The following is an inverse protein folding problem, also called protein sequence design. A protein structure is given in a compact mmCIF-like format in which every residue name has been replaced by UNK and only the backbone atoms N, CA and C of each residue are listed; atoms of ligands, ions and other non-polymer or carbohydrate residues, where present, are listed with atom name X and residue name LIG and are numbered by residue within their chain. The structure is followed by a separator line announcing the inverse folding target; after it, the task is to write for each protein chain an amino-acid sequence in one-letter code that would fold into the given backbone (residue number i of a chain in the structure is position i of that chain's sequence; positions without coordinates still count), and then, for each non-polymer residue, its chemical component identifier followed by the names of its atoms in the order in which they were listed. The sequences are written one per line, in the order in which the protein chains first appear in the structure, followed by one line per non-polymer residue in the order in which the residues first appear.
data_IF_702304750714
#
_entry.id   IF_702304750714
#
_cell.length_a   1.000
_cell.length_b   1.000
_cell.length_c   1.000
_cell.angle_alpha   90.00
_cell.angle_beta   90.00
_cell.angle_gamma   90.00
#
_symmetry.space_group_name_H-M   'P 1'
#
loop_
_entity.id
_entity.type
_entity.pdbx_description
1 polymer ?
#
# COMPACT_ATOMS: atom_id res chain seq x y z
N UNK A 1 -4.73 -1.22 6.89
CA UNK A 1 -3.19 -0.05 7.28
C UNK A 1 -3.49 0.99 8.04
N UNK A 2 -2.43 0.80 8.97
CA UNK A 2 -1.93 2.28 9.36
C UNK A 2 -0.82 2.56 9.23
N UNK A 3 -0.75 4.02 9.42
CA UNK A 3 0.78 4.77 8.72
C UNK A 3 0.91 5.77 9.62
N UNK A 4 1.83 5.92 10.53
CA UNK A 4 2.55 7.08 11.72
C UNK A 4 3.30 8.19 10.91
N UNK A 5 2.62 8.87 10.70
CA UNK A 5 3.48 9.83 9.93
C UNK A 5 4.42 10.52 11.09
N UNK A 6 3.78 10.65 12.30
CA UNK A 6 5.22 10.96 13.06
C UNK A 6 6.28 10.23 13.53
N UNK A 7 6.14 9.12 13.18
CA UNK A 7 7.38 8.29 12.83
C UNK A 7 8.24 8.11 11.60
N UNK A 8 7.33 8.44 10.61
CA UNK A 8 8.16 7.91 9.05
C UNK A 8 9.49 9.03 9.20
N UNK A 9 10.47 8.89 8.67
CA UNK A 9 11.65 9.53 7.95
C UNK A 9 12.00 9.51 7.15
N UNK A 10 10.96 9.52 5.93
CA UNK A 10 11.34 9.54 4.79
C UNK A 10 12.20 8.38 4.00
N UNK A 11 12.66 7.31 4.92
CA UNK A 11 14.24 6.67 4.30
C UNK A 11 13.57 6.09 2.70
N UNK A 12 12.93 5.24 2.55
CA UNK A 12 11.96 5.18 1.11
C UNK A 12 12.15 3.44 1.09
N UNK A 13 13.18 2.77 2.21
CA UNK A 13 12.82 1.26 2.54
C UNK A 13 11.13 0.46 2.18
N UNK A 14 10.61 1.25 2.72
CA UNK A 14 8.66 0.85 2.03
C UNK A 14 8.92 0.50 0.81
N UNK A 15 9.14 1.41 -0.25
CA UNK A 15 9.52 1.83 -1.71
C UNK A 15 10.00 0.34 -2.55
N UNK A 16 11.26 0.58 -1.31
CA UNK A 16 12.31 -0.74 -1.82
C UNK A 16 12.07 -1.89 -2.01
N UNK A 17 11.52 -2.07 -0.81
CA UNK A 17 11.16 -3.74 -0.33
C UNK A 17 9.70 -3.72 -1.34
N UNK A 18 8.83 -3.02 -1.40
CA UNK A 18 8.10 -3.06 -2.62
C UNK A 18 8.33 -3.62 -3.62
N UNK A 19 9.37 -2.78 -4.50
CA UNK A 19 10.32 -3.33 -5.75
C UNK A 19 10.52 -4.24 -5.87
N UNK A 20 11.27 -4.80 -4.49
CA UNK A 20 12.16 -5.89 -4.42
C UNK A 20 11.30 -7.69 -4.88
N UNK A 21 10.37 -7.71 -3.83
CA UNK A 21 9.36 -8.69 -3.64
C UNK A 21 8.03 -8.49 -4.68
N UNK A 22 7.45 -7.61 -5.37
CA UNK A 22 7.23 -7.45 -6.63
C UNK A 22 7.81 -7.27 -8.05
N UNK A 23 8.98 -7.68 -7.99
CA UNK A 23 9.74 -7.78 -8.53
C UNK A 23 9.66 -6.42 -10.08
N UNK A 24 10.03 -4.97 -9.33
CA UNK A 24 9.82 -3.87 -10.47
C UNK A 24 11.61 -4.18 -11.18
N UNK A 25 11.67 -3.26 -11.98
CA UNK A 25 12.74 -2.81 -12.77
C UNK A 25 13.04 -1.22 -12.24
N UNK A 26 13.72 -0.98 -11.65
CA UNK A 26 15.02 -0.01 -11.34
C UNK A 26 14.11 1.40 -11.57
N UNK A 27 13.98 1.22 -12.87
CA UNK A 27 13.54 2.73 -13.73
C UNK A 27 12.13 2.81 -14.05
N UNK A 28 11.15 1.57 -13.30
CA UNK A 28 9.82 1.81 -13.28
C UNK A 28 9.34 2.05 -12.35
N UNK A 29 7.38 1.99 -12.44
CA UNK A 29 6.35 2.49 -11.75
C UNK A 29 6.71 2.47 -10.07
N UNK A 30 6.68 2.98 -8.95
CA UNK A 30 6.32 2.57 -7.37
C UNK A 30 5.02 2.64 -6.96
N UNK A 31 4.53 1.23 -6.78
CA UNK A 31 3.21 0.83 -6.12
C UNK A 31 3.12 1.82 -5.00
N UNK A 32 3.81 2.30 -4.18
CA UNK A 32 4.24 2.17 -2.61
C UNK A 32 5.19 3.69 -3.18
N UNK A 33 4.54 5.36 -2.91
CA UNK A 33 5.83 5.94 -2.85
C UNK A 33 5.43 7.23 -1.71
N UNK A 34 6.62 7.63 -1.38
CA UNK A 34 6.91 8.80 -0.50
C UNK A 34 7.22 9.15 -0.61
N UNK A 35 5.68 10.78 -0.21
CA UNK A 35 5.85 12.17 -0.22
C UNK A 35 6.88 12.81 0.54
N UNK A 36 7.38 13.72 0.23
CA UNK A 36 7.99 14.58 1.33
C UNK A 36 7.31 16.37 0.92
N UNK A 37 6.72 16.59 2.09
CA UNK A 37 6.36 17.62 2.25
C UNK A 37 6.91 18.76 3.40
N UNK A 38 7.28 20.03 3.57
CA UNK A 38 7.31 20.53 4.17
C UNK A 38 6.36 21.37 4.74
N UNK A 39 5.75 21.32 5.88
CA UNK A 39 5.20 22.32 6.90
C UNK A 39 5.16 23.37 7.67
N UNK A 40 4.37 24.26 8.31
CA UNK A 40 4.65 24.94 8.75
C UNK A 40 3.81 25.35 10.28
N UNK A 41 4.70 24.23 11.66
CA UNK A 41 4.31 24.06 12.54
C UNK A 41 4.69 25.55 13.71
N UNK A 42 3.73 26.39 14.01
CA UNK A 42 4.40 27.44 14.78
C UNK A 42 4.94 28.38 13.72
N UNK A 43 5.89 28.37 14.80
CA UNK A 43 7.54 29.53 13.58
C UNK A 43 8.61 28.46 13.23
N UNK A 44 7.82 27.11 13.22
CA UNK A 44 9.05 26.41 12.57
C UNK A 44 8.39 25.59 11.42
N UNK A 45 9.63 25.31 10.37
CA UNK A 45 9.37 24.15 9.58
C UNK A 45 9.89 22.93 9.90
N UNK A 46 8.95 21.49 9.60
CA UNK A 46 9.09 20.23 9.68
C UNK A 46 8.95 19.32 8.16
N UNK A 47 9.81 18.82 8.00
CA UNK A 47 9.63 17.62 6.70
C UNK A 47 9.00 16.89 7.10
N UNK A 48 7.62 16.26 6.58
CA UNK A 48 6.43 15.46 6.81
C UNK A 48 6.60 14.69 5.59
N UNK A 49 6.28 13.30 5.81
CA UNK A 49 6.31 12.29 4.87
C UNK A 49 5.06 11.33 4.74
N UNK A 50 4.86 11.59 3.58
CA UNK A 50 3.44 10.59 3.06
C UNK A 50 3.38 9.52 2.93
N UNK A 51 3.77 8.89 2.86
CA UNK A 51 3.90 6.66 2.22
C UNK A 51 2.47 6.40 2.07
N UNK A 52 2.53 6.43 0.34
CA UNK A 52 1.00 6.58 -0.20
C UNK A 52 0.93 5.13 -1.40
N UNK A 53 0.38 4.32 -0.31
CA UNK A 53 0.16 2.81 -1.38
C UNK A 53 -1.12 3.17 -1.68
N UNK A 54 -1.75 1.69 -2.48
CA UNK A 54 -3.29 1.81 -2.62
C UNK A 54 -3.86 1.57 -1.32
N UNK A 55 -5.31 2.65 -1.18
CA UNK A 55 -5.91 3.20 -0.46
C UNK A 55 -6.85 1.80 -0.18
N UNK A 56 -6.73 0.53 -1.05
CA UNK A 56 -7.57 -0.58 -0.87
C UNK A 56 -9.44 -0.16 -0.56
N UNK A 57 -9.64 0.37 -1.33
CA UNK A 57 -11.02 1.15 -0.61
C UNK A 57 -12.24 0.85 -0.21
N UNK A 58 -12.98 0.80 0.31
CA UNK A 58 -13.90 -0.37 0.56
C UNK A 58 -15.32 0.17 -0.58
N UNK A 59 -15.31 0.96 -0.83
CA UNK A 59 -16.09 1.48 -2.10
C UNK A 59 -15.55 1.83 -3.36
N UNK A 60 -14.22 1.08 -3.91
CA UNK A 60 -13.41 1.05 -5.07
C UNK A 60 -13.93 1.91 -6.30
N UNK A 61 -14.10 3.19 -6.63
CA UNK A 61 -14.67 3.44 -8.43
C UNK A 61 -13.64 2.75 -9.01
N UNK A 62 -12.54 2.66 -9.21
CA UNK A 62 -11.98 1.79 -9.96
C UNK A 62 -12.28 0.28 -10.17
N UNK A 63 -13.15 -0.26 -9.55
CA UNK A 63 -14.11 -1.30 -10.14
C UNK A 63 -14.55 -0.87 -11.04
N UNK A 64 -15.94 -0.17 -10.93
CA UNK A 64 -17.31 0.53 -11.30
C UNK A 64 -16.96 0.66 -12.74
N UNK A 65 -15.56 0.92 -12.98
CA UNK A 65 -15.42 1.59 -14.75
C UNK A 65 -14.70 0.23 -15.30
N UNK A 66 -14.50 -0.44 -14.73
CA UNK A 66 -13.72 -1.56 -15.39
C UNK A 66 -15.02 -2.41 -16.00
N UNK A 67 -14.44 -2.15 -17.41
CA UNK A 67 -15.61 -2.89 -18.25
C UNK A 67 -15.17 -4.28 -18.83
N UNK A 68 -14.35 -4.73 -18.43
CA UNK A 68 -14.20 -6.42 -18.48
C UNK A 68 -13.90 -6.72 -16.98
N UNK A 69 -14.64 -6.69 -16.30
CA UNK A 69 -14.15 -7.24 -14.47
C UNK A 69 -12.95 -7.62 -13.92
N UNK A 70 -12.09 -6.75 -14.80
CA UNK A 70 -10.14 -7.19 -14.28
C UNK A 70 -9.81 -6.77 -12.78
N UNK A 71 -10.75 -5.66 -12.74
CA UNK A 71 -10.20 -5.08 -11.10
C UNK A 71 -11.65 -5.48 -10.43
N UNK A 72 -11.26 -6.23 -9.41
CA UNK A 72 -12.36 -7.19 -8.33
C UNK A 72 -11.88 -6.59 -7.30
N UNK A 73 -12.58 -6.81 -6.13
CA UNK A 73 -12.77 -6.92 -4.98
C UNK A 73 -13.00 -8.56 -4.22
N UNK A 74 -12.16 -8.89 -3.54
CA UNK A 74 -12.49 -10.55 -2.69
C UNK A 74 -13.25 -10.59 -2.00
N UNK A 75 -13.83 -11.31 -2.06
CA UNK A 75 -15.01 -11.59 -1.19
C UNK A 75 -14.46 -12.05 0.33
N UNK A 76 -13.00 -12.65 0.72
CA UNK A 76 -12.71 -13.00 1.57
C UNK A 76 -12.22 -11.95 2.60
N UNK A 77 -11.51 -10.89 1.80
CA UNK A 77 -10.94 -9.86 2.69
C UNK A 77 -11.05 -8.80 2.62
N UNK A 78 -11.66 -8.78 1.38
CA UNK A 78 -12.23 -7.19 0.62
C UNK A 78 -10.95 -6.76 0.06
N UNK A 79 -9.39 -7.44 -0.45
CA UNK A 79 -8.97 -6.66 -1.35
C UNK A 79 -9.12 -6.25 -2.37
N UNK A 80 -8.75 -5.03 -3.00
CA UNK A 80 -9.20 -4.88 -4.14
C UNK A 80 -8.10 -5.39 -5.48
N UNK A 81 -7.80 -6.33 -5.91
CA UNK A 81 -7.10 -6.94 -7.17
C UNK A 81 -7.14 -6.46 -8.32
N UNK A 82 -6.09 -7.35 -9.14
CA UNK A 82 -6.38 -7.22 -10.74
C UNK A 82 -6.23 -8.60 -11.14
N UNK A 83 -7.13 -9.18 -12.08
CA UNK A 83 -6.79 -10.31 -12.71
C UNK A 83 -5.98 -9.66 -14.08
N UNK A 84 -4.83 -9.66 -14.46
CA UNK A 84 -3.84 -9.39 -15.17
C UNK A 84 -4.50 -10.27 -16.46
N UNK A 85 -4.70 -11.22 -16.77
CA UNK A 85 -5.30 -11.98 -17.95
C UNK A 85 -6.58 -11.49 -18.78
N UNK A 86 -7.32 -10.92 -17.35
CA UNK A 86 -8.38 -10.09 -18.32
C UNK A 86 -8.15 -8.33 -18.53
N UNK A 87 -7.22 -8.34 -17.62
CA UNK A 87 -6.74 -6.41 -18.26
C UNK A 87 -6.77 -6.25 -19.90
N UNK A 88 -7.15 -5.55 -20.24
CA UNK A 88 -7.43 -4.92 -21.44
C UNK A 88 -6.54 -3.43 -21.35
N UNK A 89 -5.78 -3.11 -20.37
CA UNK A 89 -5.43 -1.28 -20.39
C UNK A 89 -5.89 -0.23 -20.75
N UNK A 90 -7.40 -0.64 -20.84
CA UNK A 90 -8.34 0.63 -21.32
C UNK A 90 -7.82 1.83 -20.21
N UNK A 91 -7.45 1.73 -19.08
CA UNK A 91 -6.55 2.73 -18.30
C UNK A 91 -7.92 3.68 -17.10
N UNK A 92 -9.33 2.79 -17.78
CA UNK A 92 -10.56 3.72 -17.18
C UNK A 92 -10.18 4.10 -15.38
N UNK A 93 -9.70 2.84 -14.88
CA UNK A 93 -9.53 2.76 -13.62
C UNK A 93 -8.47 3.66 -13.22
N UNK A 94 -7.27 3.92 -13.16
CA UNK A 94 -6.56 5.32 -13.00
C UNK A 94 -7.18 6.37 -13.31
N UNK A 95 -8.20 6.66 -14.19
CA UNK A 95 -8.62 7.83 -14.57
C UNK A 95 -9.88 8.09 -12.72
N UNK A 96 -10.51 7.00 -12.73
CA UNK A 96 -11.21 6.74 -11.76
C UNK A 96 -10.66 6.85 -10.38
N UNK A 97 -9.40 6.27 -10.46
CA UNK A 97 -8.45 6.44 -8.57
C UNK A 97 -8.37 7.83 -8.50
N UNK A 98 -9.02 8.49 -7.41
CA UNK A 98 -8.49 9.97 -6.45
C UNK A 98 -7.42 9.71 -6.27
N UNK A 99 -6.99 8.73 -5.89
CA UNK A 99 -5.41 8.72 -5.28
C UNK A 99 -4.33 8.90 -6.31
N UNK A 100 -4.26 8.60 -7.61
CA UNK A 100 -3.38 8.05 -8.44
C UNK A 100 -2.46 7.04 -8.38
N UNK A 101 -2.93 5.96 -7.30
CA UNK A 101 -2.71 4.67 -7.05
C UNK A 101 -2.40 3.51 -7.65
N UNK A 102 -2.67 3.74 -9.27
CA UNK A 102 -2.66 3.37 -10.17
C UNK A 102 -1.49 3.18 -11.41
N UNK A 103 -0.89 2.47 -11.94
CA UNK A 103 -0.24 2.35 -13.02
C UNK A 103 -0.07 1.58 -13.95
N UNK A 104 0.22 2.01 -15.15
CA UNK A 104 -0.36 1.92 -16.83
C UNK A 104 1.67 0.93 -17.46
N UNK A 105 1.76 -0.32 -17.37
CA UNK A 105 2.82 -0.83 -18.17
C UNK A 105 2.95 -0.49 -19.65
N UNK A 106 3.68 0.54 -20.03
CA UNK A 106 3.57 1.27 -21.50
C UNK A 106 4.74 0.76 -22.15
N UNK A 107 5.63 0.10 -21.25
CA UNK A 107 6.70 -0.85 -21.96
C UNK A 107 6.96 -2.02 -21.12
N UNK A 108 7.54 -3.13 -22.34
CA UNK A 108 7.76 -4.04 -21.29
C UNK A 108 8.53 -4.32 -19.99
N UNK A 109 8.49 -4.51 -18.68
CA UNK A 109 9.37 -4.59 -17.82
C UNK A 109 10.74 -4.98 -17.55
N UNK A 110 11.88 -4.90 -18.36
CA UNK A 110 12.77 -5.34 -18.83
C UNK A 110 13.89 -4.42 -18.07
N UNK A 111 15.48 -5.28 -17.39
CA UNK A 111 16.31 -4.66 -16.60
C UNK A 111 16.40 -5.41 -15.33
N UNK A 112 17.51 -4.97 -14.20
CA UNK A 112 17.53 -4.97 -13.50
C UNK A 112 16.86 -4.70 -12.75
N UNK A 113 16.63 -5.05 -11.49
CA UNK A 113 16.02 -4.67 -10.28
C UNK A 113 16.97 -4.60 -9.20
N UNK A 114 17.46 -3.32 -8.81
CA UNK A 114 18.28 -3.11 -8.16
C UNK A 114 18.40 -3.59 -6.14
N UNK A 115 16.97 -3.45 -6.08
CA UNK A 115 16.14 -3.44 -4.82
C UNK A 115 16.70 -4.67 -4.16
N UNK A 116 16.67 -5.67 -5.37
CA UNK A 116 16.90 -7.21 -4.86
C UNK A 116 18.69 -7.77 -5.03
N UNK A 117 19.22 -7.96 -3.99
CA UNK A 117 18.67 -8.73 -2.66
C UNK A 117 18.55 -8.22 -1.66
N UNK A 118 19.08 -6.79 -1.28
CA UNK A 118 18.78 -5.80 -0.49
C UNK A 118 18.18 -5.49 0.41
N UNK A 119 16.70 -5.46 -0.48
CA UNK A 119 15.24 -5.28 -0.03
C UNK A 119 14.54 -6.07 0.39
N UNK A 120 14.63 -7.47 -0.68
CA UNK A 120 13.91 -8.43 -0.43
C UNK A 120 14.18 -9.41 -1.85
N UNK A 121 13.81 -10.45 -1.61
CA UNK A 121 13.49 -11.25 -3.19
C UNK A 121 11.95 -11.27 -4.52
N UNK A 122 12.37 -11.08 -5.25
CA UNK A 122 11.02 -11.41 -5.88
C UNK A 122 10.23 -12.69 -5.34
N UNK A 123 8.89 -12.24 -5.39
CA UNK A 123 7.74 -13.49 -4.61
C UNK A 123 6.66 -13.67 -5.98
N UNK A 124 7.01 -12.38 -6.96
CA UNK A 124 5.55 -12.82 -7.44
C UNK A 124 6.78 -12.35 -9.08
N UNK A 125 6.05 -13.05 -10.53
CA UNK A 125 6.32 -12.35 -11.76
C UNK A 125 6.20 -10.87 -11.92
N UNK A 126 6.99 -10.43 -12.78
CA UNK A 126 6.79 -9.08 -13.65
C UNK A 126 5.64 -9.29 -14.27
N UNK A 127 5.02 -8.08 -14.30
CA UNK A 127 3.59 -8.12 -14.80
C UNK A 127 3.59 -7.89 -16.42
N UNK A 128 2.83 -7.92 -17.43
CA UNK A 128 3.29 -7.71 -18.78
C UNK A 128 3.11 -6.35 -19.33
N UNK A 129 3.30 -5.71 -20.42
CA UNK A 129 3.23 -4.70 -20.97
C UNK A 129 1.43 -4.65 -21.40
N UNK A 130 0.99 -3.46 -21.20
CA UNK A 130 -0.04 -3.37 -21.25
C UNK A 130 -1.42 -3.56 -20.95
N UNK A 131 -0.84 -3.64 -19.27
CA UNK A 131 -1.75 -3.71 -18.15
C UNK A 131 -1.86 -2.60 -17.34
N UNK A 132 -2.54 -2.61 -16.30
CA UNK A 132 -2.62 -1.37 -15.06
C UNK A 132 -2.42 -2.63 -14.05
N UNK A 133 -0.85 -1.56 -13.03
CA UNK A 133 -0.66 -2.02 -11.59
C UNK A 133 -1.26 -1.58 -10.60
N UNK A 134 -1.09 -1.94 -9.58
CA UNK A 134 -1.15 -1.30 -8.10
C UNK A 134 -1.13 -2.14 -6.76
N UNK A 135 -0.62 -1.45 -5.54
CA UNK A 135 -0.55 -2.32 -4.33
C UNK A 135 -1.82 -3.20 -4.17
N UNK A 136 -1.68 -4.28 -3.72
CA UNK A 136 -1.92 -5.50 -3.22
C UNK A 136 -2.25 -6.00 -2.24
N UNK A 137 -1.36 -5.02 -1.26
CA UNK A 137 -0.98 -5.22 0.07
C UNK A 137 -0.45 -6.56 0.39
N UNK A 138 0.65 -7.33 -0.96
CA UNK A 138 1.42 -8.11 -0.69
C UNK A 138 0.63 -9.44 -0.81
N UNK A 139 -0.40 -9.66 -1.43
CA UNK A 139 -1.63 -10.39 -1.26
C UNK A 139 -0.76 -11.47 -1.13
N UNK A 140 0.01 -12.04 -2.45
CA UNK A 140 0.93 -13.67 -2.07
C UNK A 140 1.58 -13.64 -0.85
N UNK A 141 1.78 -12.84 -0.17
CA UNK A 141 2.05 -13.16 1.53
C UNK A 141 1.10 -13.60 2.08
N UNK A 142 0.28 -12.54 2.30
CA UNK A 142 -0.95 -12.70 2.86
C UNK A 142 -1.63 -14.01 2.75
N UNK A 143 -1.76 -14.43 1.51
CA UNK A 143 -2.32 -16.09 1.29
C UNK A 143 -1.32 -17.27 1.71
N UNK A 144 -0.20 -16.93 1.12
CA UNK A 144 0.70 -17.48 1.72
C UNK A 144 0.79 -18.20 3.08
N UNK A 145 0.88 -16.99 3.73
CA UNK A 145 1.27 -16.83 5.31
C UNK A 145 -0.50 -17.66 6.03
N UNK A 146 -1.59 -17.20 5.44
CA UNK A 146 -2.95 -17.88 5.89
C UNK A 146 -2.95 -19.32 5.80
N UNK A 147 -2.28 -19.48 4.45
CA UNK A 147 -2.59 -21.22 4.50
C UNK A 147 -1.57 -21.60 5.93
N UNK A 148 -0.57 -21.17 6.61
CA UNK A 148 0.08 -21.57 7.29
C UNK A 148 -0.18 -21.52 8.72
N UNK A 149 -1.26 -20.74 8.54
CA UNK A 149 -1.93 -20.86 9.90
C UNK A 149 -1.05 -18.94 10.73
N UNK A 150 -0.40 -18.63 9.55
CA UNK A 150 0.14 -17.41 10.62
C UNK A 150 -0.36 -15.95 10.42
N UNK A 151 -0.09 -15.15 11.13
CA UNK A 151 -0.94 -14.20 11.64
C UNK A 151 -0.67 -12.61 11.23
N UNK A 152 -1.16 -11.82 9.37
CA UNK A 152 -0.71 -10.75 8.92
C UNK A 152 -0.55 -9.54 9.82
N UNK A 153 0.46 -9.07 9.86
CA UNK A 153 1.20 -8.09 10.85
C UNK A 153 1.96 -8.47 11.86
N UNK A 154 1.96 -9.71 12.24
CA UNK A 154 2.46 -10.12 13.42
C UNK A 154 3.90 -11.09 12.73
N UNK A 155 3.09 -12.49 12.35
CA UNK A 155 4.49 -12.85 11.15
C UNK A 155 4.76 -12.31 9.89
N UNK A 156 6.60 -12.18 9.93
CA UNK A 156 6.66 -12.11 8.96
C UNK A 156 6.48 -11.72 7.47
N UNK A 157 6.57 -13.25 7.18
CA UNK A 157 6.04 -14.02 5.99
C UNK A 157 4.88 -13.66 5.50
N UNK A 158 3.64 -13.56 6.82
CA UNK A 158 2.39 -12.79 6.28
C UNK A 158 1.97 -11.43 6.22
N UNK A 159 3.42 -10.99 6.67
CA UNK A 159 3.05 -9.13 6.59
C UNK A 159 3.32 -8.81 5.48
N UNK A 160 2.78 -7.63 4.51
CA UNK A 160 3.18 -6.77 3.87
C UNK A 160 4.70 -6.69 3.57
N UNK A 161 5.53 -6.91 2.86
CA UNK A 161 6.80 -6.05 3.04
C UNK A 161 7.15 -4.84 3.47
N UNK A 162 6.30 -3.77 3.22
CA UNK A 162 6.32 -2.54 2.88
C UNK A 162 6.30 -2.25 4.89
N UNK A 163 5.36 -2.58 5.40
CA UNK A 163 5.39 -3.02 6.85
C UNK A 163 6.31 -3.72 7.80
N UNK A 164 6.82 -4.90 7.26
CA UNK A 164 7.94 -5.56 7.75
C UNK A 164 9.55 -4.86 7.85
N UNK A 165 9.73 -4.79 6.46
CA UNK A 165 11.01 -3.62 6.62
C UNK A 165 10.87 -2.29 7.19
N UNK A 166 9.39 -1.67 7.78
CA UNK A 166 10.03 -0.53 8.53
C UNK A 166 10.66 -0.16 9.43
N UNK A 167 11.98 0.54 9.63
CA UNK A 167 12.82 0.53 10.79
C UNK A 167 12.40 1.26 11.89
N UNK A 168 11.35 2.26 11.70
CA UNK A 168 10.81 2.68 13.11
C UNK A 168 9.46 2.71 13.12
N UNK A 169 9.20 2.14 12.34
CA UNK A 169 7.59 0.99 13.27
C UNK A 169 6.68 2.29 12.15
N UNK A 170 6.57 3.06 11.40
CA UNK A 170 5.73 4.18 11.37
C UNK A 170 4.80 3.00 10.14
N UNK A 171 4.52 1.94 10.39
CA UNK A 171 3.69 0.99 9.52
C UNK A 171 2.89 -0.30 10.27
N UNK A 172 2.19 0.05 10.40
CA UNK A 172 1.09 -1.84 11.35
C UNK A 172 0.10 -2.14 9.69
N UNK A 173 -0.29 -3.58 10.16
CA UNK A 173 -0.94 -4.23 9.53
C UNK A 173 -1.86 -5.26 10.02
N UNK A 174 -2.82 -4.84 9.49
CA UNK A 174 -4.17 -6.10 10.44
C UNK A 174 -5.32 -5.71 9.94
N UNK A 175 -6.06 -7.33 10.31
CA UNK A 175 -7.86 -7.04 10.38
C UNK A 175 -8.35 -5.71 11.66
N UNK A 176 -9.27 -4.50 10.80
CA UNK A 176 -9.37 -3.44 11.67
C UNK A 176 -10.53 -4.55 12.51
N UNK A 177 -11.45 -5.27 12.00
CA UNK A 177 -12.28 -6.11 13.32
C UNK A 177 -11.48 -7.24 14.20
N UNK A 178 -10.33 -7.48 13.96
CA UNK A 178 -9.81 -8.20 15.04
C UNK A 178 -9.07 -7.55 16.08
N UNK A 179 -9.92 -5.94 16.21
CA UNK A 179 -9.12 -5.40 17.67
C UNK A 179 -7.94 -4.61 17.40
N UNK A 180 -6.34 -5.28 16.63
CA UNK A 180 -5.02 -4.64 16.71
C UNK A 180 -4.92 -4.98 15.42
N UNK A 181 -4.01 -3.80 14.83
CA UNK A 181 -3.33 -4.05 13.77
C UNK A 181 -1.57 -3.77 14.29
N UNK A 182 -0.48 -4.61 14.01
CA UNK A 182 0.61 -5.22 14.32
C UNK A 182 1.43 -4.70 13.08
N UNK A 183 3.07 -4.65 13.49
CA UNK A 183 3.99 -5.03 12.62
C UNK A 183 5.34 -5.81 13.67
N UNK A 184 5.64 -7.00 13.07
CA UNK A 184 6.13 -7.93 13.42
C UNK A 184 7.69 -7.29 14.34
N UNK A 185 8.08 -6.26 13.59
CA UNK A 185 9.13 -5.81 14.98
C UNK A 185 8.45 -4.92 16.29
N UNK A 186 7.66 -3.95 15.93
CA UNK A 186 7.11 -2.97 16.80
C UNK A 186 5.63 -3.28 17.77
N UNK A 187 5.08 -4.62 17.18
CA UNK A 187 3.96 -5.06 18.12
C UNK A 187 2.70 -4.67 18.00
N UNK A 188 1.46 -4.93 18.32
CA UNK A 188 0.42 -4.16 18.17
C UNK A 188 0.06 -2.93 18.44
N UNK A 189 -1.24 -2.21 17.71
CA UNK A 189 -1.73 -0.63 18.03
C UNK A 189 -2.69 -1.10 18.08
N UNK A 190 -4.17 -0.81 19.05
CA UNK A 190 -5.18 -1.05 19.29
C UNK A 190 -5.56 -0.21 18.42
N UNK A 191 -7.02 -0.92 17.46
CA UNK A 191 -7.64 -0.30 16.34
C UNK A 191 -8.43 0.71 16.99
N UNK A 192 -9.28 0.82 18.39
CA UNK A 192 -9.73 1.83 19.18
C UNK A 192 -8.98 3.43 19.05
N UNK A 193 -7.38 2.88 19.22
CA UNK A 193 -6.63 4.21 20.07
C UNK A 193 -6.33 4.95 18.99
N UNK A 194 -6.72 4.95 17.12
CA UNK A 194 -6.93 5.75 16.44
C UNK A 194 -8.15 5.75 15.18
N UNK A 195 -8.88 4.73 15.14
CA UNK A 195 -10.17 4.52 14.05
C UNK A 195 -10.86 6.00 13.98
N UNK A 196 -11.09 6.53 15.12
CA UNK A 196 -11.67 7.83 15.30
C UNK A 196 -11.08 8.84 14.98
N UNK A 197 -9.85 9.10 14.96
CA UNK A 197 -9.06 10.16 14.96
C UNK A 197 -7.75 10.24 14.09
N UNK A 198 -7.83 9.14 13.37
CA UNK A 198 -7.03 9.08 12.06
C UNK A 198 -7.17 9.47 10.99
N UNK A 199 -6.79 9.77 10.13
CA UNK A 199 -6.78 10.83 8.54
C UNK A 199 -7.05 9.39 7.71
N UNK A 200 -7.98 9.80 7.23
CA UNK A 200 -8.47 8.72 5.67
C UNK A 200 -7.92 10.04 4.06
N UNK A 201 -6.97 9.43 3.83
CA UNK A 201 -7.26 10.77 2.28
C UNK A 201 -8.54 10.58 1.61
N UNK A 202 -8.91 12.12 1.21
CA UNK A 202 -9.60 12.34 0.46
C UNK A 202 -11.01 11.21 0.70
N UNK A 203 -11.29 11.77 1.98
CA UNK A 203 -12.59 10.41 2.63
C UNK A 203 -13.44 11.37 2.35
N UNK A 204 -13.95 12.61 1.94
CA UNK A 204 -15.10 13.43 1.26
C UNK A 204 -15.57 12.67 -0.10
N UNK A 205 -14.53 11.88 -0.61
CA UNK A 205 -14.89 11.42 -2.25
C UNK A 205 -15.79 9.79 -1.99
N UNK A 206 -15.82 9.90 -0.49
CA UNK A 206 -17.02 8.50 -0.41
C UNK A 206 -16.49 7.18 -0.43
N UNK A 207 -14.83 6.96 -1.04
CA UNK A 207 -14.18 5.82 -1.50
C UNK A 207 -14.39 4.74 -0.32
N UNK A 208 -14.37 5.30 0.73
CA UNK A 208 -14.09 4.41 1.56
C UNK A 208 -12.39 3.96 2.52
N UNK A 209 -11.87 4.62 2.22
CA UNK A 209 -10.04 4.03 2.45
C UNK A 209 -10.27 3.45 3.35
N UNK A 210 -9.09 1.83 3.59
CA UNK A 210 -8.43 1.46 3.97
C UNK A 210 -7.27 1.87 4.82
N UNK A 211 -7.15 2.23 4.60
CA UNK A 211 -5.83 3.20 5.25
C UNK A 211 -5.94 4.60 5.84
N UNK A 212 -5.00 4.29 7.43
CA UNK A 212 -5.22 5.28 8.19
C UNK A 212 -4.39 6.24 8.10
N UNK A 213 -4.19 7.42 8.75
CA UNK A 213 -2.89 8.42 8.61
C UNK A 213 -2.67 8.69 10.38
N UNK A 214 -1.78 8.79 11.13
CA UNK A 214 -1.71 9.40 12.26
C UNK A 214 -0.87 10.56 11.95
N UNK A 215 -1.03 11.92 12.25
CA UNK A 215 -0.72 12.84 11.14
C UNK A 215 -0.06 13.99 12.59
N UNK A 216 1.08 14.26 11.68
CA UNK A 216 1.83 15.62 13.16
C UNK A 216 0.98 16.55 13.00
N UNK A 217 0.29 16.73 14.67
CA UNK A 217 -0.43 18.38 15.05
C UNK A 217 -2.03 17.60 14.82
N UNK A 218 -2.29 16.20 14.79
CA UNK A 218 -3.82 15.89 14.98
C UNK A 218 -4.57 16.59 14.43
N UNK A 219 -4.60 17.90 13.72
CA UNK A 219 -5.42 18.49 12.74
C UNK A 219 -6.36 17.81 11.48
N UNK A 220 -7.56 17.37 11.61
CA UNK A 220 -7.79 17.35 10.04
C UNK A 220 -8.21 18.37 9.18
N UNK A 221 -7.16 17.86 8.22
CA UNK A 221 -7.36 18.70 6.85
C UNK A 221 -8.03 18.14 6.14
#
# INVERSE_FOLDING_TARGET
MLIDQTKCIGCNQCTWACKATNDFPSNTISWNVVYEETITVGSDKEDVFLPRPCMQCEDPPCIKVCPVGATYKRASDGLVLIDYDKCIGCRYCMAACPYGARYFNWTAPTGANWAVPTYGTPEVPRRPRGVVEKCTFCVQRLDAGLAQGLVPGVDPEATPACVDICPVGARRFGDITSGNVSSPKFGNVPVSSFIDTAMQLKKDLGTKPRVYYITPGGEQQ
#
